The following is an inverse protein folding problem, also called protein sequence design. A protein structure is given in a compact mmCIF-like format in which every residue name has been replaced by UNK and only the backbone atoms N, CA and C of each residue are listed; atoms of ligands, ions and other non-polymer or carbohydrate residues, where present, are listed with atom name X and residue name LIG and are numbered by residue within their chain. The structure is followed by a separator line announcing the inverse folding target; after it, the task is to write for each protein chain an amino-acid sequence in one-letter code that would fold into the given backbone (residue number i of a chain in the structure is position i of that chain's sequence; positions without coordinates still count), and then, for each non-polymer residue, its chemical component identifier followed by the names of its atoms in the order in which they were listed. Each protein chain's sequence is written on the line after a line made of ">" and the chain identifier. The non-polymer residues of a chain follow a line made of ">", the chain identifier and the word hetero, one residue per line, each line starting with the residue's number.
data_IF_548348708201
#
_entry.id   IF_548348708201
#
_cell.length_a   1.000
_cell.length_b   1.000
_cell.length_c   1.000
_cell.angle_alpha   90.00
_cell.angle_beta   90.00
_cell.angle_gamma   90.00
#
_symmetry.space_group_name_H-M   'P 1'
#
loop_
_entity.id
_entity.type
_entity.pdbx_description
1 polymer ?
#
# COMPACT_ATOMS: atom_id res chain seq x y z
N UNK A 1 -5.87 4.80 1.50
CA UNK A 1 -6.48 5.74 0.55
C UNK A 1 -7.55 6.80 0.89
N UNK A 2 -7.43 7.59 0.78
CA UNK A 2 -8.26 9.04 1.16
C UNK A 2 -8.90 10.02 -0.42
N UNK A 3 -10.29 9.75 0.00
CA UNK A 3 -10.96 9.86 -1.22
C UNK A 3 -12.01 11.30 -0.24
N UNK A 4 -12.27 12.30 -0.92
CA UNK A 4 -13.34 13.56 -1.18
C UNK A 4 -14.57 12.98 -2.08
N UNK A 5 -14.99 14.03 -2.09
CA UNK A 5 -16.05 14.31 -3.27
C UNK A 5 -15.55 15.65 -4.59
N UNK A 6 -15.00 14.74 -5.60
CA UNK A 6 -14.68 15.32 -6.88
C UNK A 6 -15.01 17.04 -7.04
N UNK A 7 -16.78 16.81 -6.60
CA UNK A 7 -17.24 18.47 -6.78
C UNK A 7 -16.92 19.18 -5.96
N UNK A 8 -16.83 18.96 -4.56
CA UNK A 8 -16.71 20.02 -3.51
C UNK A 8 -14.87 19.84 -3.64
N UNK A 9 -13.83 19.26 -3.79
CA UNK A 9 -12.84 19.87 -4.28
C UNK A 9 -12.36 20.62 -5.35
N UNK A 10 -13.17 20.16 -6.68
CA UNK A 10 -13.00 21.59 -7.27
C UNK A 10 -13.03 22.86 -6.66
N UNK A 11 -14.55 22.92 -6.33
CA UNK A 11 -14.78 24.63 -5.89
C UNK A 11 -13.84 25.13 -4.69
N UNK A 12 -12.37 24.23 -4.52
CA UNK A 12 -11.81 24.84 -3.70
C UNK A 12 -10.90 25.68 -4.30
N UNK A 13 -10.12 26.94 -4.02
CA UNK A 13 -8.74 27.02 -4.56
C UNK A 13 -7.57 26.73 -5.14
N UNK A 14 -6.90 26.98 -5.98
CA UNK A 14 -6.38 25.90 -6.49
C UNK A 14 -4.68 25.78 -5.54
N UNK A 15 -4.51 27.06 -4.78
CA UNK A 15 -3.72 26.48 -3.83
C UNK A 15 -4.49 25.82 -2.20
N UNK A 16 -5.40 25.74 -2.40
CA UNK A 16 -5.74 24.69 -1.47
C UNK A 16 -5.78 23.27 -1.81
N UNK A 17 -6.02 23.04 -2.82
CA UNK A 17 -6.25 21.66 -3.66
C UNK A 17 -5.19 21.30 -3.16
N UNK A 18 -4.12 22.00 -3.33
CA UNK A 18 -2.12 21.76 -3.56
C UNK A 18 -1.74 21.47 -2.25
N UNK A 19 -2.19 22.44 -0.94
CA UNK A 19 -1.95 22.07 0.26
C UNK A 19 -2.75 20.95 0.53
N UNK A 20 -4.27 20.52 0.25
CA UNK A 20 -4.47 19.12 0.90
C UNK A 20 -3.86 18.16 -0.18
N UNK A 21 -3.66 18.02 -0.94
CA UNK A 21 -2.82 17.28 -1.32
C UNK A 21 -1.34 17.01 -1.18
N UNK A 22 -0.94 17.77 -0.70
CA UNK A 22 0.47 17.56 0.01
C UNK A 22 0.29 17.07 0.96
N UNK A 23 -0.73 17.49 2.29
CA UNK A 23 -0.58 17.30 2.99
C UNK A 23 -1.38 16.70 3.89
N UNK A 24 -2.23 15.44 2.80
CA UNK A 24 -2.47 14.16 3.14
C UNK A 24 -1.29 12.98 2.49
N UNK A 25 -0.87 13.46 1.86
CA UNK A 25 0.56 12.68 1.30
C UNK A 25 1.12 12.46 2.45
N UNK A 26 1.98 13.53 2.72
CA UNK A 26 2.91 14.03 4.38
C UNK A 26 2.01 13.14 5.36
N UNK A 27 1.12 13.00 5.84
CA UNK A 27 0.32 12.67 6.85
C UNK A 27 0.23 11.08 6.99
N UNK A 28 -0.06 10.38 5.38
CA UNK A 28 -0.07 9.41 4.24
C UNK A 28 1.33 8.34 5.02
N UNK A 29 2.40 9.23 4.49
CA UNK A 29 3.75 9.10 4.78
C UNK A 29 4.37 8.42 5.81
N UNK A 30 4.34 10.02 7.09
CA UNK A 30 3.95 9.67 8.24
C UNK A 30 3.68 8.73 9.15
N UNK A 31 2.38 8.44 9.11
CA UNK A 31 1.68 7.36 9.64
C UNK A 31 2.11 6.17 8.77
N UNK A 32 2.76 6.07 7.62
CA UNK A 32 3.38 4.42 7.59
C UNK A 32 4.49 3.99 7.62
N UNK A 33 5.24 5.36 8.41
CA UNK A 33 6.54 5.05 8.72
C UNK A 33 6.49 4.44 10.13
N UNK A 34 5.13 5.13 10.88
CA UNK A 34 5.16 5.12 12.66
C UNK A 34 4.62 3.64 12.22
N UNK A 35 3.78 3.08 11.82
CA UNK A 35 3.51 2.18 11.39
C UNK A 35 4.31 0.60 11.64
N UNK A 36 5.59 1.06 10.53
CA UNK A 36 6.46 0.33 10.33
C UNK A 36 7.17 0.10 11.43
N UNK A 37 7.16 1.22 12.13
CA UNK A 37 8.20 1.14 13.46
C UNK A 37 7.85 0.60 14.60
N UNK A 38 6.32 0.28 14.86
CA UNK A 38 5.54 0.09 15.71
C UNK A 38 5.42 -1.74 15.14
N UNK A 39 5.84 -2.22 13.61
CA UNK A 39 5.68 -3.67 13.51
C UNK A 39 6.55 -4.37 14.40
N UNK A 40 7.74 -4.10 14.52
CA UNK A 40 8.71 -4.93 15.37
C UNK A 40 8.35 -4.94 16.95
N UNK A 41 7.78 -3.40 17.54
CA UNK A 41 7.48 -3.84 18.74
C UNK A 41 6.12 -4.96 19.00
N UNK A 42 5.63 -4.61 17.72
CA UNK A 42 4.07 -6.12 18.00
C UNK A 42 4.38 -7.15 17.97
N UNK A 43 5.61 -7.37 17.24
CA UNK A 43 6.17 -9.03 16.88
C UNK A 43 6.85 -9.38 17.92
N UNK A 44 7.68 -8.53 18.91
CA UNK A 44 7.77 -8.77 20.26
C UNK A 44 6.97 -8.86 21.03
N UNK A 45 5.85 -8.25 21.23
CA UNK A 45 4.88 -8.42 22.21
C UNK A 45 3.80 -9.69 22.10
N UNK A 46 3.91 -10.31 20.71
CA UNK A 46 3.41 -11.36 20.22
C UNK A 46 4.38 -12.67 20.79
N UNK A 47 5.57 -12.60 20.35
CA UNK A 47 5.79 -13.59 20.89
C UNK A 47 6.34 -13.35 22.17
N UNK A 48 6.62 -12.69 23.01
CA UNK A 48 6.46 -13.06 24.62
C UNK A 48 5.28 -13.13 25.11
N UNK A 49 3.96 -12.99 24.62
CA UNK A 49 2.99 -14.09 24.74
C UNK A 49 2.70 -15.52 24.03
N UNK A 50 3.63 -16.09 23.79
CA UNK A 50 3.89 -17.15 23.25
C UNK A 50 3.80 -17.54 21.67
N UNK A 51 3.47 -16.82 21.16
CA UNK A 51 3.19 -17.01 19.90
C UNK A 51 5.26 -16.96 19.24
N UNK A 52 4.68 -18.12 17.58
CA UNK A 52 5.70 -17.96 16.67
C UNK A 52 5.64 -17.48 15.65
N UNK A 53 6.95 -16.26 15.09
CA UNK A 53 7.28 -16.35 14.20
C UNK A 53 7.33 -17.26 12.82
N UNK A 54 6.68 -17.60 11.86
CA UNK A 54 7.12 -18.28 10.66
C UNK A 54 7.72 -17.76 9.48
N UNK A 55 9.19 -18.10 9.21
CA UNK A 55 9.42 -17.82 8.01
C UNK A 55 9.27 -18.46 6.29
N UNK A 56 8.71 -18.05 5.60
CA UNK A 56 8.14 -18.74 4.75
C UNK A 56 8.80 -18.27 3.39
N UNK A 57 9.28 -18.80 2.01
CA UNK A 57 9.40 -18.94 0.92
C UNK A 57 8.35 -17.98 0.47
N UNK A 58 8.60 -16.86 0.33
CA UNK A 58 7.44 -16.11 -0.36
C UNK A 58 7.10 -16.38 -2.00
N UNK A 59 8.46 -16.50 -2.90
CA UNK A 59 8.57 -16.72 -4.20
C UNK A 59 7.37 -17.91 -4.29
N UNK A 60 7.51 -18.89 -3.75
CA UNK A 60 5.66 -20.03 -3.88
C UNK A 60 4.85 -19.62 -3.98
N UNK A 61 4.42 -18.50 -3.02
CA UNK A 61 3.28 -17.79 -2.72
C UNK A 61 2.74 -16.69 -4.20
N UNK A 62 3.75 -15.85 -4.22
CA UNK A 62 3.69 -15.48 -5.85
C UNK A 62 3.90 -15.89 -6.73
N UNK A 63 4.06 -16.90 -6.73
CA UNK A 63 3.88 -17.88 -7.92
C UNK A 63 2.44 -18.23 -8.21
N UNK A 64 2.25 -18.77 -6.39
CA UNK A 64 0.47 -19.53 -6.53
C UNK A 64 -0.78 -18.57 -6.63
N UNK A 65 -0.12 -17.50 -6.32
CA UNK A 65 -1.57 -16.42 -6.82
C UNK A 65 -1.63 -15.23 -7.87
N UNK A 66 -0.62 -15.79 -9.08
CA UNK A 66 -0.94 -15.35 -10.66
C UNK A 66 -2.06 -15.66 -11.39
N UNK A 67 -2.85 -17.12 -10.95
CA UNK A 67 -4.47 -16.78 -11.80
C UNK A 67 -4.68 -16.05 -10.82
N UNK A 68 -4.85 -15.83 -10.16
CA UNK A 68 -5.62 -14.55 -9.48
C UNK A 68 -5.97 -13.01 -10.23
N UNK A 69 -4.54 -12.52 -10.74
CA UNK A 69 -4.92 -11.53 -11.95
C UNK A 69 -5.42 -12.20 -12.93
N UNK A 70 -5.51 -13.17 -13.66
CA UNK A 70 -6.26 -13.66 -15.18
C UNK A 70 -7.92 -13.65 -14.47
N UNK A 71 -8.27 -14.30 -13.37
CA UNK A 71 -9.70 -14.10 -12.54
C UNK A 71 -9.93 -12.92 -12.75
N UNK A 72 -9.58 -12.02 -12.20
CA UNK A 72 -9.83 -10.43 -12.14
C UNK A 72 -9.61 -9.74 -13.25
N UNK A 73 -9.05 -10.08 -14.39
CA UNK A 73 -8.99 -9.54 -15.45
C UNK A 73 -8.27 -8.03 -14.97
N UNK A 74 -6.81 -8.40 -14.21
CA UNK A 74 -5.49 -7.34 -13.79
C UNK A 74 -4.46 -7.77 -14.87
N UNK A 75 -4.34 -8.91 -15.23
CA UNK A 75 -3.41 -8.98 -15.75
C UNK A 75 -2.31 -8.28 -16.46
N UNK A 76 -3.03 -7.68 -17.60
CA UNK A 76 -3.00 -6.12 -18.76
C UNK A 76 -2.45 -5.01 -17.93
N UNK A 77 -2.99 -4.34 -16.56
CA UNK A 77 -3.15 -4.27 -15.95
C UNK A 77 -1.60 -3.91 -14.93
N UNK A 78 -1.52 -4.88 -14.35
CA UNK A 78 -0.23 -5.12 -13.94
C UNK A 78 0.72 -5.35 -14.71
N UNK A 79 0.87 -5.74 -15.60
CA UNK A 79 2.20 -5.67 -16.33
C UNK A 79 2.26 -3.78 -16.94
N UNK A 80 1.84 -3.23 -16.80
CA UNK A 80 1.68 -1.88 -17.37
C UNK A 80 2.03 -1.22 -16.41
N UNK A 81 1.85 -1.51 -14.94
CA UNK A 81 1.64 -1.06 -13.62
C UNK A 81 3.76 -1.46 -13.49
N UNK A 82 3.92 -2.57 -13.77
CA UNK A 82 5.91 -2.91 -13.18
C UNK A 82 5.87 -1.87 -14.63
N UNK A 83 5.75 -2.31 -15.41
CA UNK A 83 7.38 -2.16 -16.88
C UNK A 83 6.88 0.02 -16.55
N UNK A 84 5.92 0.34 -15.63
CA UNK A 84 6.02 2.10 -15.56
C UNK A 84 6.95 2.34 -14.02
N UNK A 85 6.66 1.51 -13.23
CA UNK A 85 7.56 1.36 -11.95
C UNK A 85 8.82 0.70 -12.46
N UNK A 86 9.19 0.33 -13.43
CA UNK A 86 10.60 0.16 -13.67
C UNK A 86 10.50 -1.33 -12.90
N UNK A 87 10.06 -1.98 -12.31
CA UNK A 87 9.62 -3.40 -11.49
C UNK A 87 9.26 -4.71 -12.55
N UNK A 88 9.62 -5.62 -11.82
CA UNK A 88 9.72 -7.34 -12.87
C UNK A 88 8.13 -7.42 -12.34
N UNK A 89 7.62 -8.44 -13.41
CA UNK A 89 6.40 -8.44 -13.42
C UNK A 89 6.22 -9.74 -12.91
#
# INVERSE_FOLDING_TARGET
>A
MVICGQAWFDKLPAEYQEVMKKDFSDCAYNNAQDIIAAQADMEKILTDNGMTIVEVDKDIFREAVKPAYEKLGWTELREQLYKEAGVEA
#
